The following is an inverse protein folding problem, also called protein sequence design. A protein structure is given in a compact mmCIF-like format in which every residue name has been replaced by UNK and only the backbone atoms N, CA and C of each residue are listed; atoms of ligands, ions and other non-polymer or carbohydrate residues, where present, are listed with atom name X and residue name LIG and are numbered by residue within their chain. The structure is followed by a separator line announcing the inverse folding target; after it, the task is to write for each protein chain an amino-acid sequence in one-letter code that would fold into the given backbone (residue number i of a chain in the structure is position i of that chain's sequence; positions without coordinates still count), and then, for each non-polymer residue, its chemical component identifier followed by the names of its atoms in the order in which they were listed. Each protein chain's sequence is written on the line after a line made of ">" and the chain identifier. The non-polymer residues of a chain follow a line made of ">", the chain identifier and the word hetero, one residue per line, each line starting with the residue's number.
data_IF_959577075977
#
_entry.id   IF_959577075977
#
_cell.length_a   1.000
_cell.length_b   1.000
_cell.length_c   1.000
_cell.angle_alpha   90.00
_cell.angle_beta   90.00
_cell.angle_gamma   90.00
#
_symmetry.space_group_name_H-M   'P 1'
#
loop_
_entity.id
_entity.type
_entity.pdbx_description
1 polymer ?
#
# COMPACT_ATOMS: atom_id res chain seq x y z
N UNK A 1 18.98 5.17 -35.33
CA UNK A 1 18.90 4.97 -33.66
C UNK A 1 17.95 5.84 -33.34
N UNK A 2 16.48 5.47 -32.99
CA UNK A 2 15.72 6.32 -31.41
C UNK A 2 16.06 6.45 -30.06
N UNK A 3 16.61 7.71 -29.88
CA UNK A 3 16.80 8.29 -28.77
C UNK A 3 15.76 7.61 -27.82
N UNK A 4 15.97 6.66 -26.88
CA UNK A 4 14.72 6.84 -25.51
C UNK A 4 14.67 7.90 -24.85
N UNK A 5 13.98 8.83 -25.65
CA UNK A 5 13.52 10.12 -24.81
C UNK A 5 13.32 9.54 -23.39
N UNK A 6 14.00 9.75 -22.09
CA UNK A 6 13.44 9.35 -20.74
C UNK A 6 12.21 10.23 -20.25
N UNK A 7 10.59 10.06 -20.31
CA UNK A 7 9.77 10.88 -20.90
C UNK A 7 9.59 10.56 -18.82
N UNK A 8 9.34 10.15 -18.25
CA UNK A 8 9.77 10.42 -16.54
C UNK A 8 10.59 10.83 -16.18
N UNK A 9 10.98 12.20 -15.24
CA UNK A 9 12.15 12.89 -15.05
C UNK A 9 12.94 12.37 -13.75
N UNK A 10 13.81 12.48 -13.60
CA UNK A 10 14.92 11.91 -13.25
C UNK A 10 14.87 12.09 -11.61
N UNK A 11 14.01 13.29 -11.43
CA UNK A 11 13.61 13.74 -9.95
C UNK A 11 12.61 12.78 -8.92
N UNK A 12 12.18 12.46 -10.38
CA UNK A 12 10.76 11.69 -9.98
C UNK A 12 10.85 10.35 -9.23
N UNK A 13 11.68 9.74 -10.63
CA UNK A 13 12.56 8.20 -9.92
C UNK A 13 13.25 8.35 -8.93
N UNK A 14 14.21 9.11 -8.30
CA UNK A 14 14.89 9.57 -7.46
C UNK A 14 14.27 10.31 -5.97
N UNK A 15 12.70 9.53 -5.58
CA UNK A 15 12.13 10.38 -4.75
C UNK A 15 13.15 10.32 -3.18
N UNK A 16 14.55 9.78 -3.16
CA UNK A 16 15.05 9.71 -1.90
C UNK A 16 16.64 10.73 -2.35
N UNK A 17 16.58 11.73 -1.35
CA UNK A 17 17.82 13.16 -0.89
C UNK A 17 18.80 12.52 -0.86
N UNK A 18 18.92 11.19 -0.46
CA UNK A 18 20.49 10.63 -0.25
C UNK A 18 21.22 10.02 -1.48
N UNK A 19 22.49 10.80 -1.31
CA UNK A 19 23.47 10.30 -2.81
C UNK A 19 23.60 8.67 -2.57
N UNK A 20 24.01 8.37 -1.21
CA UNK A 20 24.70 6.85 -0.96
C UNK A 20 23.45 6.09 -1.59
N UNK A 21 22.10 5.81 -1.30
CA UNK A 21 21.02 5.48 -1.49
C UNK A 21 20.63 5.13 -2.98
N UNK A 22 20.78 6.89 -4.31
CA UNK A 22 21.24 6.58 -5.37
C UNK A 22 22.81 5.82 -6.29
N UNK A 23 23.36 5.98 -5.23
CA UNK A 23 24.62 5.33 -5.85
C UNK A 23 24.07 3.48 -5.40
N UNK A 24 23.71 3.06 -4.65
CA UNK A 24 23.62 1.83 -4.42
C UNK A 24 22.03 1.57 -5.34
N UNK A 25 21.26 1.94 -5.20
CA UNK A 25 20.38 1.84 -6.62
C UNK A 25 20.68 1.51 -7.92
N UNK A 26 21.92 2.80 -8.20
CA UNK A 26 22.31 2.90 -9.48
C UNK A 26 23.52 1.26 -9.84
N UNK A 27 23.58 0.21 -8.72
CA UNK A 27 24.60 -0.73 -8.79
C UNK A 27 23.58 -1.49 -8.78
N UNK A 28 22.54 -2.44 -9.47
CA UNK A 28 21.94 -3.33 -9.13
C UNK A 28 22.36 -4.84 -8.02
N UNK A 29 23.85 -5.13 -8.66
CA UNK A 29 24.47 -6.16 -7.23
C UNK A 29 24.75 -5.31 -5.98
N UNK A 30 24.77 -4.01 -6.24
CA UNK A 30 25.18 -3.96 -4.50
C UNK A 30 23.76 -3.38 -4.16
N UNK A 31 22.71 -3.37 -4.86
CA UNK A 31 21.18 -2.76 -4.73
C UNK A 31 20.84 -3.68 -3.80
N UNK A 32 21.07 -5.35 -4.55
CA UNK A 32 20.26 -6.92 -4.21
C UNK A 32 21.05 -6.98 -2.79
N UNK A 33 22.17 -6.84 -2.89
CA UNK A 33 22.79 -7.14 -1.30
C UNK A 33 22.87 -6.21 -0.60
N UNK A 34 22.30 -4.95 -0.77
CA UNK A 34 21.89 -4.62 0.12
C UNK A 34 20.40 -4.50 1.21
N UNK A 35 19.63 -4.54 0.39
CA UNK A 35 18.06 -5.52 0.34
C UNK A 35 18.26 -6.56 1.55
N UNK A 36 19.19 -7.81 0.77
CA UNK A 36 19.41 -8.36 1.44
C UNK A 36 20.12 -8.95 2.62
N UNK A 37 21.23 -7.50 2.72
CA UNK A 37 21.04 -7.67 4.04
C UNK A 37 20.49 -6.94 5.00
N UNK A 38 19.64 -5.70 4.85
CA UNK A 38 18.88 -4.89 5.64
C UNK A 38 17.47 -5.29 5.89
N UNK A 39 17.03 -5.53 4.83
CA UNK A 39 15.30 -6.24 4.75
C UNK A 39 14.85 -8.01 5.11
N UNK A 40 16.10 -9.26 4.45
CA UNK A 40 16.45 -9.87 4.89
C UNK A 40 16.43 -10.57 6.28
N UNK A 41 17.03 -9.80 7.07
CA UNK A 41 17.69 -9.98 8.40
C UNK A 41 16.59 -9.35 9.74
N UNK A 42 16.20 -10.73 9.89
CA UNK A 42 15.31 -10.85 11.19
C UNK A 42 15.43 -9.52 12.53
N UNK A 43 16.85 -9.81 12.34
CA UNK A 43 17.56 -9.09 13.64
C UNK A 43 17.57 -7.36 13.48
N UNK A 44 17.56 -7.62 12.45
CA UNK A 44 17.73 -5.88 11.50
C UNK A 44 15.84 -5.37 12.03
N UNK A 45 15.07 -6.27 11.29
CA UNK A 45 13.51 -5.94 11.84
C UNK A 45 13.11 -5.55 13.09
N UNK A 46 13.40 -6.57 13.92
CA UNK A 46 13.22 -6.22 15.50
C UNK A 46 14.19 -5.03 15.94
N UNK A 47 15.40 -4.89 15.35
CA UNK A 47 16.11 -3.15 15.52
C UNK A 47 14.84 -2.23 15.79
N UNK A 48 14.57 -2.52 13.78
CA UNK A 48 13.82 -1.60 13.72
C UNK A 48 12.38 -0.75 14.09
N UNK A 49 11.74 -2.16 14.39
CA UNK A 49 10.19 -1.74 15.28
C UNK A 49 10.74 -2.05 17.26
N UNK A 50 11.89 -1.83 17.67
CA UNK A 50 11.74 -2.18 18.55
C UNK A 50 11.23 -0.97 19.70
N UNK A 51 11.08 0.35 18.81
CA UNK A 51 10.44 1.65 19.77
C UNK A 51 8.50 1.55 18.87
N UNK A 52 8.17 0.58 18.67
CA UNK A 52 7.09 0.51 17.92
C UNK A 52 6.06 0.35 19.61
N UNK A 53 5.22 0.83 19.87
CA UNK A 53 4.29 0.94 20.74
C UNK A 53 3.03 0.34 20.35
N UNK A 54 2.88 -0.96 20.29
CA UNK A 54 2.02 -2.05 19.54
C UNK A 54 0.72 -1.93 20.78
N UNK A 55 0.32 -0.66 22.01
CA UNK A 55 -0.56 -0.61 22.46
C UNK A 55 -1.27 0.41 22.10
N UNK A 56 -0.44 1.52 21.13
CA UNK A 56 -0.80 2.31 21.01
C UNK A 56 -2.02 2.36 19.54
N UNK A 57 -2.40 3.20 19.43
CA UNK A 57 -3.52 3.25 18.02
C UNK A 57 -2.55 3.46 16.74
N UNK A 58 -3.02 2.67 15.79
CA UNK A 58 -2.70 2.41 14.73
C UNK A 58 -2.23 3.71 14.04
N UNK A 59 -1.24 4.02 13.11
CA UNK A 59 -0.71 4.99 12.55
C UNK A 59 -0.57 5.35 11.24
N UNK A 60 -1.52 4.10 10.65
CA UNK A 60 -1.68 4.08 9.22
C UNK A 60 -3.07 3.45 9.08
N UNK A 61 -4.10 3.73 8.37
CA UNK A 61 -5.63 2.93 7.66
C UNK A 61 -5.16 2.98 6.39
N UNK A 62 -5.00 1.56 6.04
CA UNK A 62 -5.13 1.00 4.44
C UNK A 62 -6.62 1.23 4.17
N UNK A 63 -7.33 1.56 3.27
CA UNK A 63 -8.88 1.64 2.83
C UNK A 63 -9.34 1.02 1.36
N UNK A 64 -9.23 -0.31 1.14
CA UNK A 64 -9.62 -0.72 -0.50
C UNK A 64 -11.14 -0.17 -0.83
N UNK A 65 -11.20 1.33 -1.46
CA UNK A 65 -12.29 1.29 -1.79
C UNK A 65 -13.45 0.55 -3.01
N UNK A 66 -12.90 -0.58 -3.81
CA UNK A 66 -12.75 -1.64 -4.44
C UNK A 66 -12.12 -2.61 -4.16
N UNK A 67 -12.81 -3.68 -4.59
CA UNK A 67 -11.70 -5.17 -4.90
C UNK A 67 -11.63 -4.85 -6.43
N UNK A 68 -12.36 -4.34 -7.08
CA UNK A 68 -12.03 -4.01 -8.90
C UNK A 68 -10.50 -4.40 -9.07
N UNK A 69 -9.66 -4.52 -10.20
CA UNK A 69 -8.60 -4.48 -11.27
C UNK A 69 -9.04 -4.53 -12.24
N UNK A 70 -8.38 -3.17 -12.96
CA UNK A 70 -8.22 -3.55 -14.57
C UNK A 70 -7.08 -4.80 -15.06
N UNK A 71 -6.18 -4.50 -14.34
CA UNK A 71 -4.98 -5.84 -14.29
C UNK A 71 -5.20 -6.72 -13.57
N UNK A 72 -4.76 -7.61 -13.95
CA UNK A 72 -4.21 -9.38 -13.71
C UNK A 72 -2.62 -9.50 -13.65
N UNK A 73 -2.07 -8.51 -12.38
CA UNK A 73 -0.36 -8.98 -12.62
C UNK A 73 0.29 -10.26 -11.96
N UNK A 74 1.22 -10.68 -12.74
CA UNK A 74 1.13 -12.29 -12.32
C UNK A 74 1.97 -12.16 -10.66
N UNK A 75 2.12 -11.20 -9.97
CA UNK A 75 2.82 -10.91 -8.66
C UNK A 75 1.27 -10.58 -7.34
N UNK A 76 0.01 -10.52 -8.50
CA UNK A 76 -1.10 -9.91 -7.21
C UNK A 76 -2.26 -11.50 -7.77
N UNK A 77 -2.57 -11.88 -6.27
CA UNK A 77 -3.54 -12.81 -6.30
C UNK A 77 -5.04 -12.36 -7.13
N UNK A 78 -5.34 -11.21 -7.31
CA UNK A 78 -6.54 -10.90 -8.20
C UNK A 78 -6.30 -11.46 -9.74
N UNK A 79 -5.27 -12.03 -9.78
CA UNK A 79 -4.82 -12.75 -11.41
C UNK A 79 -5.15 -14.24 -11.02
N UNK A 80 -5.88 -14.45 -10.13
CA UNK A 80 -6.02 -16.18 -9.88
C UNK A 80 -6.79 -16.47 -8.85
N UNK A 81 -7.67 -15.37 -8.87
CA UNK A 81 -8.91 -15.07 -8.12
C UNK A 81 -10.15 -14.69 -9.09
N UNK A 82 -11.20 -15.38 -8.91
CA UNK A 82 -12.67 -15.39 -9.85
C UNK A 82 -13.65 -15.08 -9.13
N UNK A 83 -13.34 -14.49 -7.53
CA UNK A 83 -14.66 -14.03 -7.20
C UNK A 83 -15.31 -13.14 -6.92
N UNK A 84 -16.23 -12.66 -6.23
CA UNK A 84 -16.94 -12.05 -7.05
C UNK A 84 -16.47 -10.30 -5.94
N UNK A 85 -16.28 -9.27 -7.16
CA UNK A 85 -16.04 -8.09 -6.83
C UNK A 85 -16.84 -7.52 -6.22
N UNK A 86 -16.31 -6.20 -5.70
CA UNK A 86 -17.32 -5.22 -4.95
C UNK A 86 -16.80 -4.17 -4.46
N UNK A 87 -17.40 -2.95 -4.39
CA UNK A 87 -16.56 -1.53 -4.36
C UNK A 87 -17.77 -0.97 -3.07
N UNK A 88 -16.52 -0.74 -1.93
CA UNK A 88 -17.26 -0.30 -0.79
C UNK A 88 -18.62 0.44 -0.40
N UNK A 89 -19.23 0.27 -0.05
CA UNK A 89 -21.06 0.91 0.16
C UNK A 89 -20.38 2.23 0.91
N UNK A 90 -21.25 3.13 1.02
CA UNK A 90 -21.34 4.54 1.19
C UNK A 90 -21.51 4.38 2.94
N UNK A 91 -22.06 3.91 3.49
CA UNK A 91 -22.32 3.15 4.89
C UNK A 91 -21.09 2.97 5.71
N UNK A 92 -20.42 1.93 4.75
CA UNK A 92 -18.97 1.41 5.55
C UNK A 92 -17.83 2.44 5.71
N UNK A 93 -17.67 3.04 4.43
CA UNK A 93 -16.83 4.54 4.23
C UNK A 93 -17.56 5.62 5.08
N UNK A 94 -18.43 5.86 5.32
CA UNK A 94 -18.95 6.60 6.58
C UNK A 94 -18.73 6.17 7.83
N UNK A 95 -18.78 5.14 7.90
CA UNK A 95 -18.71 4.39 9.76
C UNK A 95 -17.21 4.38 10.08
N UNK A 96 -16.54 4.12 8.58
CA UNK A 96 -14.59 4.13 8.75
C UNK A 96 -14.82 5.81 9.35
N UNK A 97 -14.99 6.54 8.63
CA UNK A 97 -14.69 8.38 9.30
C UNK A 97 -15.22 8.86 9.90
N UNK A 98 -16.61 8.40 10.60
CA UNK A 98 -16.95 9.13 11.44
C UNK A 98 -16.10 8.10 12.77
N UNK A 99 -15.81 6.89 12.99
CA UNK A 99 -15.02 6.01 14.39
C UNK A 99 -13.72 6.47 14.23
N UNK A 100 -13.02 7.12 12.86
CA UNK A 100 -11.28 7.53 13.08
C UNK A 100 -11.45 9.00 13.31
N UNK A 101 -12.80 10.07 12.99
CA UNK A 101 -12.97 11.13 13.81
C UNK A 101 -12.87 11.14 15.26
N UNK A 102 -13.56 10.21 15.67
CA UNK A 102 -14.11 9.76 17.51
C UNK A 102 -12.59 9.58 18.21
N UNK A 103 -11.75 8.73 17.06
CA UNK A 103 -10.25 8.09 18.02
C UNK A 103 -9.11 9.62 17.90
N UNK A 104 -10.08 10.37 17.27
CA UNK A 104 -9.05 12.27 16.38
C UNK A 104 -7.79 11.56 15.80
N UNK A 105 -7.80 10.49 15.00
CA UNK A 105 -6.82 9.87 14.16
C UNK A 105 -6.39 11.17 13.36
N UNK A 106 -4.94 11.51 13.31
CA UNK A 106 -4.30 11.91 12.44
C UNK A 106 -3.19 11.62 11.93
N UNK A 107 -2.96 9.96 11.31
CA UNK A 107 -2.27 8.86 10.61
C UNK A 107 -2.11 9.10 9.11
N UNK A 108 -1.64 8.14 8.81
CA UNK A 108 -1.99 8.15 6.87
C UNK A 108 -2.93 7.43 6.62
N UNK A 109 -3.82 7.71 5.64
CA UNK A 109 -4.91 7.28 5.03
C UNK A 109 -4.49 7.15 3.41
N UNK A 110 -4.38 5.86 3.38
CA UNK A 110 -4.43 5.07 1.98
C UNK A 110 -5.00 4.50 1.26
N UNK A 111 -5.69 5.17 0.26
CA UNK A 111 -6.37 4.33 -0.77
C UNK A 111 -5.82 3.44 -1.41
N UNK A 112 -5.50 2.38 -1.12
CA UNK A 112 -4.93 0.97 -1.75
C UNK A 112 -5.24 -0.97 -1.75
N UNK A 113 -5.02 -1.37 -1.62
CA UNK A 113 -5.00 -2.74 -1.44
C UNK A 113 -5.01 -3.66 -2.94
N UNK A 114 -5.57 -4.70 -2.87
CA UNK A 114 -5.59 -5.42 -4.21
C UNK A 114 -6.62 -4.83 -5.65
N UNK A 115 -7.51 -3.92 -5.11
CA UNK A 115 -8.19 -3.16 -6.64
C UNK A 115 -7.38 -2.09 -7.03
N UNK A 116 -8.16 -1.33 -7.91
CA UNK A 116 -7.46 -0.33 -8.44
C UNK A 116 -8.13 1.06 -7.85
N UNK A 117 -8.16 1.95 -6.77
CA UNK A 117 -8.82 3.01 -6.45
C UNK A 117 -9.38 4.09 -7.48
N UNK A 118 -8.88 4.08 -8.44
CA UNK A 118 -9.12 5.37 -9.79
C UNK A 118 -10.79 4.32 -10.42
N UNK A 119 -10.94 3.03 -10.29
CA UNK A 119 -12.15 2.42 -10.61
C UNK A 119 -13.35 2.96 -9.80
N UNK A 120 -12.93 3.06 -7.94
CA UNK A 120 -13.87 4.09 -7.77
C UNK A 120 -14.22 5.00 -8.11
N UNK A 121 -15.72 5.82 -8.80
CA UNK A 121 -16.01 6.67 -9.63
C UNK A 121 -16.66 8.10 -8.35
N UNK A 122 -16.64 7.79 -6.77
CA UNK A 122 -17.30 8.52 -5.97
C UNK A 122 -14.96 8.83 -5.07
N UNK A 123 -14.14 8.71 -5.86
CA UNK A 123 -12.98 8.66 -4.81
C UNK A 123 -12.67 10.15 -4.63
N UNK A 124 -13.31 10.92 -5.19
CA UNK A 124 -12.56 12.51 -5.16
C UNK A 124 -13.89 13.09 -3.41
N UNK A 125 -14.93 12.60 -3.78
CA UNK A 125 -15.93 12.81 -3.31
C UNK A 125 -15.43 12.46 -1.54
N UNK A 126 -14.72 10.40 -1.53
CA UNK A 126 -14.05 10.03 -0.26
C UNK A 126 -13.28 10.95 0.22
N UNK A 127 -11.85 11.62 -0.45
CA UNK A 127 -10.84 12.47 -0.34
C UNK A 127 -11.44 13.53 0.31
N UNK A 128 -12.06 14.63 -0.20
CA UNK A 128 -13.17 15.74 0.18
C UNK A 128 -13.69 15.40 1.78
N UNK A 129 -13.97 14.17 1.99
CA UNK A 129 -14.76 13.64 3.18
C UNK A 129 -13.48 13.61 4.19
N UNK A 130 -12.45 13.31 3.85
CA UNK A 130 -11.61 12.82 4.75
C UNK A 130 -10.85 14.16 5.02
N UNK A 131 -10.39 14.67 4.55
CA UNK A 131 -10.06 15.97 4.43
C UNK A 131 -10.65 17.32 5.15
N UNK A 132 -12.33 17.19 4.76
CA UNK A 132 -13.37 18.00 5.77
C UNK A 132 -13.47 17.66 7.11
N UNK A 133 -12.87 16.29 7.75
CA UNK A 133 -13.57 15.39 8.91
C UNK A 133 -12.27 15.22 9.64
N UNK A 134 -11.26 15.15 9.36
CA UNK A 134 -9.81 14.31 9.65
C UNK A 134 -8.65 15.60 9.32
N UNK A 135 -7.53 15.38 10.09
CA UNK A 135 -6.05 16.40 10.00
C UNK A 135 -5.45 14.98 9.77
N UNK A 136 -5.50 14.07 8.57
CA UNK A 136 -5.26 13.03 7.96
C UNK A 136 -4.03 13.24 6.52
N UNK A 137 -3.14 12.94 6.59
CA UNK A 137 -2.64 12.66 4.94
C UNK A 137 -3.69 11.57 3.99
N UNK A 138 -3.83 11.84 2.90
CA UNK A 138 -4.12 10.76 1.83
C UNK A 138 -3.32 11.05 0.78
N UNK A 139 -2.92 9.57 0.69
CA UNK A 139 -2.28 9.17 -0.34
C UNK A 139 -3.30 7.63 -1.04
N UNK A 140 -3.28 8.11 -2.45
CA UNK A 140 -3.38 7.22 -3.45
C UNK A 140 -2.40 6.39 -4.10
N UNK A 141 -2.77 4.96 -3.72
CA UNK A 141 -1.36 3.55 -4.32
C UNK A 141 -2.79 2.91 -5.71
N UNK A 142 -1.65 3.19 -6.45
CA UNK A 142 -2.80 3.54 -8.46
C UNK A 142 -1.39 2.24 -8.93
N UNK A 143 -1.42 2.41 -10.00
CA UNK A 143 -1.54 1.11 -11.39
C UNK A 143 -1.29 2.83 -12.57
N UNK A 144 -1.92 3.57 -12.21
CA UNK A 144 -2.24 4.86 -13.00
C UNK A 144 -2.77 4.94 -14.66
N UNK A 145 -3.35 3.77 -14.99
CA UNK A 145 -4.17 3.47 -16.13
C UNK A 145 -5.04 4.60 -16.44
N UNK A 146 -6.17 5.20 -15.04
CA UNK A 146 -7.28 5.52 -15.20
C UNK A 146 -7.09 7.25 -14.74
N UNK A 147 -5.66 7.22 -14.33
CA UNK A 147 -4.98 9.25 -14.13
C UNK A 147 -4.72 9.50 -15.14
N UNK A 148 -5.79 10.20 -15.65
CA UNK A 148 -5.98 11.39 -16.47
C UNK A 148 -4.64 12.70 -15.88
N UNK A 149 -4.75 13.58 -16.74
CA UNK A 149 -4.18 15.24 -16.11
C UNK A 149 -4.86 15.55 -15.65
N UNK A 150 -6.35 15.87 -15.97
CA UNK A 150 -7.69 16.33 -15.18
C UNK A 150 -7.71 15.51 -14.06
N UNK A 151 -7.51 14.24 -13.82
CA UNK A 151 -8.31 13.65 -12.61
C UNK A 151 -7.25 14.05 -11.20
N UNK A 152 -5.82 14.15 -11.80
CA UNK A 152 -4.70 14.04 -11.03
C UNK A 152 -5.43 15.55 -10.39
N UNK A 153 -5.87 16.32 -11.36
CA UNK A 153 -5.95 18.25 -10.91
C UNK A 153 -6.94 17.91 -9.79
N UNK A 154 -8.07 17.42 -10.28
CA UNK A 154 -9.36 17.50 -9.21
C UNK A 154 -8.69 16.27 -7.67
N UNK A 155 -8.21 15.27 -7.98
CA UNK A 155 -7.32 14.67 -6.75
C UNK A 155 -7.04 15.66 -6.04
N UNK A 156 -5.79 16.40 -6.65
CA UNK A 156 -5.06 17.50 -5.76
C UNK A 156 -6.01 18.51 -5.17
N UNK A 157 -7.04 19.04 -5.79
CA UNK A 157 -8.08 19.78 -5.44
C UNK A 157 -8.88 19.63 -4.41
N UNK A 158 -8.96 17.62 -4.12
CA UNK A 158 -10.29 17.21 -3.76
C UNK A 158 -9.14 17.08 -1.82
N UNK A 159 -7.58 17.20 -2.05
CA UNK A 159 -6.90 17.57 -0.90
C UNK A 159 -6.03 15.89 -1.09
N UNK A 160 -5.46 15.34 -2.21
CA UNK A 160 -4.61 14.06 -1.93
C UNK A 160 -3.22 14.87 -1.69
N UNK A 161 -2.46 14.00 -0.85
CA UNK A 161 -1.33 14.45 -1.12
C UNK A 161 0.03 13.67 -1.57
N UNK A 162 -0.54 12.80 -1.68
CA UNK A 162 0.76 11.65 -2.22
C UNK A 162 -0.14 10.93 -3.26
N UNK A 163 0.37 10.66 -4.70
CA UNK A 163 0.17 9.40 -5.49
C UNK A 163 1.22 8.73 -5.57
N UNK A 164 0.77 7.30 -4.90
CA UNK A 164 2.07 6.41 -5.80
C UNK A 164 1.93 5.34 -6.52
N UNK A 165 2.27 5.97 -7.61
CA UNK A 165 2.50 5.49 -9.55
C UNK A 165 3.48 3.96 -9.33
N UNK A 166 2.70 2.98 -9.19
CA UNK A 166 3.27 1.85 -9.66
C UNK A 166 2.94 1.28 -10.95
N UNK A 167 4.88 1.28 -11.60
CA UNK A 167 4.85 0.34 -12.68
C UNK A 167 5.03 -0.52 -12.72
N UNK A 168 3.93 -1.36 -13.27
CA UNK A 168 3.60 -2.87 -12.87
C UNK A 168 4.16 -3.80 -14.73
N UNK A 169 4.31 -3.18 -15.57
CA UNK A 169 5.20 -3.09 -16.89
C UNK A 169 6.41 -2.97 -17.36
N UNK A 170 7.07 -3.26 -18.11
CA UNK A 170 8.84 -2.78 -17.98
C UNK A 170 8.30 -1.35 -18.75
N UNK A 171 7.43 -0.62 -19.55
CA UNK A 171 7.36 0.01 -20.07
C UNK A 171 6.12 1.18 -19.29
N UNK A 172 6.08 1.99 -18.90
CA UNK A 172 5.24 2.82 -18.70
C UNK A 172 3.92 2.54 -19.75
N UNK A 173 2.76 2.66 -19.17
CA UNK A 173 1.37 2.83 -19.66
C UNK A 173 1.61 4.05 -20.49
N UNK A 174 0.42 4.30 -21.41
CA UNK A 174 0.86 5.08 -22.14
C UNK A 174 0.02 6.44 -21.51
N UNK A 175 -1.21 5.99 -21.00
CA UNK A 175 -1.73 7.17 -19.54
C UNK A 175 -0.68 7.89 -18.64
N UNK A 176 0.29 7.01 -18.05
CA UNK A 176 1.28 7.59 -17.63
C UNK A 176 2.32 8.38 -18.32
N UNK A 177 2.67 8.06 -19.63
CA UNK A 177 3.36 9.02 -20.38
C UNK A 177 3.16 9.87 -20.49
N UNK A 178 1.67 9.89 -20.79
CA UNK A 178 0.92 11.29 -21.05
C UNK A 178 0.91 12.17 -19.98
N UNK A 179 0.48 11.65 -18.80
CA UNK A 179 0.55 12.29 -17.20
C UNK A 179 1.54 12.43 -17.44
N UNK A 180 2.67 12.62 -17.35
CA UNK A 180 4.01 12.83 -17.41
C UNK A 180 4.44 13.87 -18.72
N UNK A 181 3.88 14.14 -19.63
CA UNK A 181 4.07 15.04 -20.56
C UNK A 181 3.12 16.58 -20.28
N UNK A 182 2.25 16.43 -19.66
CA UNK A 182 1.37 17.24 -19.19
C UNK A 182 1.39 18.07 -17.49
N UNK A 183 2.21 17.51 -16.78
CA UNK A 183 2.46 17.81 -15.17
C UNK A 183 3.63 18.87 -15.23
N UNK A 184 3.01 19.73 -14.31
CA UNK A 184 3.65 20.32 -14.30
C UNK A 184 5.10 20.28 -13.14
N UNK A 185 6.58 21.76 -13.22
CA UNK A 185 7.14 20.55 -12.37
C UNK A 185 7.00 20.75 -10.67
N UNK A 186 6.49 21.88 -10.64
CA UNK A 186 5.98 22.03 -8.95
C UNK A 186 4.59 20.79 -8.25
N UNK A 187 4.55 20.77 -9.52
CA UNK A 187 3.58 19.09 -8.96
C UNK A 187 3.51 17.96 -9.24
N UNK A 188 5.22 17.54 -9.25
CA UNK A 188 5.88 16.19 -9.61
C UNK A 188 6.13 16.15 -7.63
N UNK A 189 6.04 17.06 -6.73
CA UNK A 189 5.78 16.95 -5.30
C UNK A 189 5.06 15.79 -4.78
N UNK A 190 3.81 15.46 -5.79
CA UNK A 190 2.62 14.61 -5.30
C UNK A 190 2.62 13.59 -5.69
N UNK A 191 4.05 13.21 -6.56
CA UNK A 191 4.09 11.97 -6.77
C UNK A 191 5.67 11.30 -6.50
N UNK A 192 4.62 9.92 -6.04
CA UNK A 192 6.19 8.85 -6.40
C UNK A 192 5.66 7.97 -6.83
N UNK A 193 6.90 7.48 -7.88
CA UNK A 193 7.19 7.07 -8.49
C UNK A 193 7.74 5.43 -8.39
N UNK A 194 6.99 4.35 -8.54
CA UNK A 194 7.78 3.13 -8.68
C UNK A 194 7.81 1.84 -9.32
N UNK A 195 8.77 1.69 -9.55
CA UNK A 195 9.29 0.47 -10.68
C UNK A 195 8.54 -1.25 -10.10
N UNK A 196 7.87 -1.72 -10.29
CA UNK A 196 7.97 -2.88 -9.96
C UNK A 196 8.57 -3.80 -10.50
N UNK A 197 8.67 -3.52 -12.15
CA UNK A 197 9.24 -4.50 -12.77
C UNK A 197 11.08 -5.33 -12.82
N UNK A 198 11.42 -3.88 -12.04
CA UNK A 198 12.88 -3.65 -11.56
C UNK A 198 13.60 -4.40 -10.43
N UNK A 199 12.44 -4.61 -9.65
CA UNK A 199 12.44 -5.29 -8.08
C UNK A 199 11.69 -6.77 -7.90
N UNK A 200 12.19 -7.69 -9.10
CA UNK A 200 11.77 -8.92 -8.50
C UNK A 200 12.16 -9.39 -7.41
N UNK A 201 12.89 -8.95 -6.70
CA UNK A 201 13.19 -8.58 -5.22
C UNK A 201 12.33 -8.15 -4.20
N UNK A 202 11.20 -7.51 -4.55
CA UNK A 202 10.28 -6.81 -3.96
C UNK A 202 8.71 -8.21 -3.60
N UNK A 203 8.95 -8.72 -4.46
CA UNK A 203 7.42 -9.32 -4.51
C UNK A 203 7.66 -10.34 -3.37
N UNK A 204 6.57 -10.68 -2.10
CA UNK A 204 5.99 -11.53 -1.56
C UNK A 204 5.19 -12.42 -2.68
N UNK A 205 5.08 -13.98 -1.82
CA UNK A 205 3.92 -14.72 -2.39
C UNK A 205 2.41 -14.58 -1.88
N UNK A 206 2.64 -13.11 -1.25
CA UNK A 206 1.09 -12.65 -0.48
C UNK A 206 0.63 -13.72 0.46
N UNK A 207 1.49 -14.58 1.00
CA UNK A 207 1.03 -15.59 2.17
C UNK A 207 0.74 -17.05 1.52
N UNK A 208 1.36 -17.33 0.02
CA UNK A 208 1.07 -18.26 -0.46
C UNK A 208 -0.12 -18.00 -1.59
N UNK A 209 -0.65 -17.25 -1.82
CA UNK A 209 -1.59 -16.80 -2.38
C UNK A 209 -1.07 -16.24 -3.97
N UNK A 210 -0.18 -16.44 -4.01
CA UNK A 210 0.72 -16.44 -5.50
C UNK A 210 1.58 -17.36 -5.82
N UNK A 211 1.97 -17.65 -6.62
CA UNK A 211 3.23 -18.72 -7.59
C UNK A 211 4.37 -17.92 -7.22
N UNK A 212 4.91 -17.08 -6.51
CA UNK A 212 6.29 -16.42 -6.48
C UNK A 212 6.74 -17.14 -5.23
N UNK A 213 8.16 -16.98 -5.40
CA UNK A 213 9.38 -17.23 -4.61
C UNK A 213 9.40 -15.84 -3.88
N UNK A 214 9.52 -15.55 -2.20
CA UNK A 214 9.03 -14.60 -1.50
C UNK A 214 10.97 -14.71 -1.30
N UNK A 215 10.89 -13.28 -1.71
CA UNK A 215 13.01 -12.98 -1.79
C UNK A 215 13.06 -11.83 -0.24
N UNK A 216 12.02 -11.24 0.39
CA UNK A 216 11.92 -10.27 1.51
C UNK A 216 10.90 -10.75 2.06
N UNK A 217 11.44 -11.43 3.43
CA UNK A 217 10.35 -11.90 4.48
C UNK A 217 9.68 -11.09 5.70
N UNK A 218 10.92 -10.19 6.16
CA UNK A 218 10.23 -9.34 6.97
C UNK A 218 9.84 -7.84 6.57
N UNK A 219 9.04 -7.63 6.11
CA UNK A 219 7.96 -6.59 5.74
C UNK A 219 6.77 -6.25 6.33
N UNK A 220 6.62 -6.69 7.77
CA UNK A 220 5.20 -6.39 8.51
C UNK A 220 5.08 -5.30 8.99
N UNK A 221 4.21 -4.46 9.42
CA UNK A 221 3.65 -2.97 9.92
C UNK A 221 2.76 -3.69 11.18
N UNK A 222 3.24 -3.68 12.04
CA UNK A 222 2.30 -3.94 13.05
C UNK A 222 1.69 -3.12 13.66
N UNK A 223 2.15 -1.66 13.10
CA UNK A 223 0.75 -0.45 13.37
C UNK A 223 -0.35 0.06 12.30
N UNK A 224 0.20 -1.03 11.10
CA UNK A 224 -1.31 -0.38 10.06
C UNK A 224 -2.07 -1.23 9.86
N UNK A 225 -3.19 -0.33 9.96
CA UNK A 225 -4.97 -0.87 9.71
C UNK A 225 -5.07 -1.33 8.23
N UNK A 226 -5.85 -2.88 8.23
CA UNK A 226 -6.77 -2.22 6.93
C UNK A 226 -7.89 -2.94 6.75
N UNK A 227 -8.48 -2.37 5.57
CA UNK A 227 -10.33 -2.36 5.81
C UNK A 227 -10.45 -2.95 4.89
N UNK A 228 -11.02 -3.74 3.97
CA UNK A 228 -11.25 -4.15 2.99
C UNK A 228 -12.71 -3.98 2.40
N UNK A 229 -12.82 -3.83 0.96
CA UNK A 229 -14.16 -3.05 0.52
C UNK A 229 -15.56 -3.91 1.28
N UNK A 230 -15.48 -4.92 1.39
CA UNK A 230 -16.18 -5.76 2.25
C UNK A 230 -16.62 -5.21 3.96
N UNK A 231 -15.60 -4.42 4.60
CA UNK A 231 -15.62 -3.89 5.72
C UNK A 231 -14.61 -5.20 6.91
N UNK A 232 -13.97 -6.29 6.09
CA UNK A 232 -13.02 -7.34 7.07
C UNK A 232 -11.94 -6.00 7.36
N UNK A 233 -11.13 -6.75 8.14
CA UNK A 233 -10.15 -6.13 8.67
C UNK A 233 -9.19 -7.67 8.51
N UNK A 234 -8.22 -7.97 7.77
CA UNK A 234 -7.42 -8.86 8.11
C UNK A 234 -6.62 -8.66 8.69
N UNK A 235 -5.29 -9.92 8.54
CA UNK A 235 -4.07 -9.71 9.26
C UNK A 235 -3.17 -8.69 8.90
N UNK A 236 -3.10 -8.65 7.56
CA UNK A 236 -1.92 -7.62 7.05
C UNK A 236 -2.50 -7.69 5.22
N UNK A 237 -1.85 -6.80 4.39
CA UNK A 237 -2.09 -6.88 3.07
C UNK A 237 -1.75 -8.16 2.39
N UNK A 238 -0.81 -9.03 3.04
CA UNK A 238 -0.45 -10.73 2.35
C UNK A 238 -1.17 -11.37 2.56
N UNK A 239 -2.61 -10.94 3.23
CA UNK A 239 -3.65 -11.93 3.75
C UNK A 239 -4.73 -11.46 2.60
N UNK A 240 -4.40 -12.01 1.15
CA UNK A 240 -5.88 -11.90 0.56
C UNK A 240 -6.71 -12.61 0.66
N UNK A 241 -6.92 -14.03 0.90
CA UNK A 241 -8.12 -14.50 1.51
C UNK A 241 -8.50 -14.38 3.04
N UNK A 242 -8.00 -13.84 3.92
CA UNK A 242 -8.69 -13.02 4.56
C UNK A 242 -8.63 -14.46 5.45
N UNK A 243 -7.41 -15.35 6.23
CA UNK A 243 -7.36 -16.60 6.22
C UNK A 243 -7.30 -15.77 7.90
N UNK A 244 -6.92 -14.97 8.75
CA UNK A 244 -7.23 -14.52 9.59
C UNK A 244 -7.90 -13.14 9.81
N UNK A 245 -9.19 -13.29 9.84
CA UNK A 245 -9.97 -12.17 10.13
C UNK A 245 -10.10 -11.40 11.41
N UNK A 246 -9.99 -10.63 11.81
CA UNK A 246 -9.98 -9.89 13.50
C UNK A 246 -11.77 -9.40 13.55
N UNK A 247 -12.40 -8.86 12.60
CA UNK A 247 -13.33 -8.59 12.62
C UNK A 247 -14.21 -7.61 11.39
N UNK A 248 -15.33 -7.13 11.25
CA UNK A 248 -15.51 -6.54 10.39
C UNK A 248 -16.59 -4.91 10.99
N UNK A 249 -15.93 -4.26 10.44
CA UNK A 249 -16.49 -2.85 10.48
C UNK A 249 -17.88 -2.42 10.98
N UNK A 250 -18.81 -3.18 9.87
CA UNK A 250 -19.90 -3.32 9.52
C UNK A 250 -20.98 -3.56 11.41
N UNK A 251 -20.04 -4.89 11.77
CA UNK A 251 -20.51 -5.31 13.04
C UNK A 251 -19.79 -4.54 14.14
N UNK A 252 -18.87 -4.55 14.38
CA UNK A 252 -17.66 -3.78 15.67
C UNK A 252 -17.13 -2.51 15.03
N UNK A 253 -16.61 -2.00 16.43
CA UNK A 253 -15.88 -0.76 16.49
C UNK A 253 -14.60 -0.92 15.99
N UNK A 254 -13.83 0.00 15.16
CA UNK A 254 -12.65 0.07 14.76
C UNK A 254 -11.90 -0.35 15.98
N UNK A 255 -11.81 0.64 17.01
CA UNK A 255 -11.08 0.39 18.44
C UNK A 255 -11.05 -0.85 19.25
N UNK A 256 -12.30 -1.28 18.82
CA UNK A 256 -12.63 -2.65 19.94
C UNK A 256 -11.85 -3.60 18.73
N UNK A 257 -11.79 -3.93 17.81
CA UNK A 257 -11.34 -4.82 16.88
C UNK A 257 -9.83 -5.26 16.66
N UNK A 258 -9.27 -3.47 16.84
CA UNK A 258 -7.90 -3.09 17.25
C UNK A 258 -7.43 -3.45 18.94
N UNK A 259 -8.20 -3.35 19.59
CA UNK A 259 -7.87 -4.13 20.90
C UNK A 259 -8.20 -5.30 21.30
N UNK A 260 -8.61 -6.21 20.56
CA UNK A 260 -8.68 -7.71 20.41
C UNK A 260 -7.62 -8.40 20.91
N UNK A 261 -7.96 -8.99 22.62
CA UNK A 261 -6.54 -9.63 23.00
C UNK A 261 -5.38 -10.11 22.04
N UNK A 262 -6.58 -11.00 20.66
CA UNK A 262 -5.89 -12.24 20.16
C UNK A 262 -4.86 -10.95 19.28
N UNK A 263 -5.18 -9.81 18.55
CA UNK A 263 -4.66 -8.61 17.74
C UNK A 263 -3.82 -8.15 18.22
N UNK A 264 -3.79 -7.90 19.85
CA UNK A 264 -2.69 -7.25 20.36
C UNK A 264 -1.28 -8.21 20.42
N UNK A 265 -2.11 -9.31 20.74
CA UNK A 265 -0.72 -10.78 20.83
C UNK A 265 0.04 -10.71 19.53
N UNK A 266 -0.28 -10.83 17.84
CA UNK A 266 0.27 -10.46 17.19
C UNK A 266 1.13 -9.74 16.90
N UNK A 267 0.38 -8.69 17.09
CA UNK A 267 1.31 -7.08 16.83
C UNK A 267 2.56 -7.16 17.60
N UNK A 268 2.32 -7.65 18.68
CA UNK A 268 3.31 -7.82 19.68
C UNK A 268 4.67 -9.09 19.20
N UNK A 269 4.00 -9.70 18.63
CA UNK A 269 4.79 -11.20 18.21
C UNK A 269 5.38 -10.77 16.97
N UNK A 270 4.76 -10.08 16.31
CA UNK A 270 4.93 -9.46 14.72
C UNK A 270 6.76 -8.70 15.23
N UNK A 271 6.46 -7.31 16.20
CA UNK A 271 7.40 -6.62 16.50
C UNK A 271 8.70 -7.16 17.32
N UNK A 272 8.33 -8.73 17.50
CA UNK A 272 9.45 -9.21 17.82
C UNK A 272 10.20 -9.82 17.10
N UNK A 273 9.33 -9.94 16.01
CA UNK A 273 10.32 -10.57 15.04
C UNK A 273 9.50 -12.25 15.31
N UNK A 274 8.74 -12.64 15.98
CA UNK A 274 7.63 -14.08 15.91
C UNK A 274 6.37 -14.10 15.11
N UNK A 275 7.06 -14.93 13.89
CA UNK A 275 5.69 -15.41 12.94
C UNK A 275 5.13 -16.83 13.04
N UNK A 276 4.25 -17.05 14.17
CA UNK A 276 3.55 -18.02 14.39
C UNK A 276 2.61 -19.05 13.28
N UNK A 277 1.93 -17.69 13.32
CA UNK A 277 0.52 -17.98 12.33
C UNK A 277 1.27 -18.44 10.83
N UNK A 278 -0.08 -19.65 10.39
CA UNK A 278 0.67 -20.48 9.28
C UNK A 278 0.96 -19.75 7.96
N UNK A 279 -0.05 -18.88 7.97
CA UNK A 279 -0.01 -17.90 6.77
C UNK A 279 1.38 -16.90 6.57
N UNK A 280 2.19 -16.71 8.26
CA UNK A 280 3.01 -16.00 7.81
C UNK A 280 4.42 -16.67 7.90
N UNK A 281 4.34 -18.23 7.95
CA UNK A 281 5.21 -18.75 7.77
C UNK A 281 5.25 -19.19 6.12
N UNK A 282 4.03 -19.40 5.21
CA UNK A 282 4.12 -19.51 4.47
C UNK A 282 4.77 -18.21 3.62
N UNK A 283 4.23 -17.00 4.25
CA UNK A 283 4.54 -15.75 3.60
C UNK A 283 6.18 -15.88 3.52
N UNK A 284 7.09 -16.15 4.69
CA UNK A 284 8.26 -15.76 5.07
C UNK A 284 9.03 -17.24 4.14
N UNK A 285 8.00 -18.38 3.92
CA UNK A 285 8.99 -19.41 3.35
C UNK A 285 9.60 -20.23 4.29
N UNK A 286 9.17 -20.02 5.24
CA UNK A 286 10.02 -21.37 6.43
C UNK A 286 8.73 -22.52 7.42
#
# INVERSE_FOLDING_TARGET
>A
MRQKTNIIPASVKAGEKNLLKRFIKSNKKLHALFYRLLRCNRFIFILQNRRCDTEALFKSVEIETTSICNRKCPFCPVAYDNSQKAIMSDEIFNKIITELKELNFKGEIAFSGYGEPLLDEKLEEKVEKIKKELDSSVEIVTNGDFLTYERFKHLISAGVDVFRLSQHDKEPSEQIKILFTNIKKDELKYIIYQTAVEDSITFTNRGGSVPVKTLHPYFCAPMHLIIRSDGNIPLCCNDYYKEINFGNIKEERLIDIWNKPFYRKIRNEIKRGIFNLPICKKCLGI
#
